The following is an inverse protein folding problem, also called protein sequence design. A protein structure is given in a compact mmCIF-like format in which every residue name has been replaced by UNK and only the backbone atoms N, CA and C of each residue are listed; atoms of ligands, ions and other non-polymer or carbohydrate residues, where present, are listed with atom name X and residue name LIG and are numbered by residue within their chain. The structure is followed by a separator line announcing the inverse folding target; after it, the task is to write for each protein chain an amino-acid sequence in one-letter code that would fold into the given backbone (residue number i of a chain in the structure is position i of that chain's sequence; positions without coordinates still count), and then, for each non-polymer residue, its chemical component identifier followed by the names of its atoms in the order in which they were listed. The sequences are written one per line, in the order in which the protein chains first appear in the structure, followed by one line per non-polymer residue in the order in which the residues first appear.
data_IF_711785740372
#
_entry.id   IF_711785740372
#
_cell.length_a   1.000
_cell.length_b   1.000
_cell.length_c   1.000
_cell.angle_alpha   90.00
_cell.angle_beta   90.00
_cell.angle_gamma   90.00
#
_symmetry.space_group_name_H-M   'P 1'
#
loop_
_entity.id
_entity.type
_entity.pdbx_description
1 polymer ?
#
# COMPACT_ATOMS: atom_id res chain seq x y z
N UNK A 1 -63.36 4.65 16.27
CA UNK A 1 -62.00 5.27 15.77
C UNK A 1 -62.15 6.21 15.03
N UNK A 2 -62.10 7.26 15.47
CA UNK A 2 -62.30 8.42 14.05
C UNK A 2 -61.87 8.60 12.94
N UNK A 3 -62.36 8.71 11.61
CA UNK A 3 -61.45 8.52 10.25
C UNK A 3 -60.63 9.23 10.02
N UNK A 4 -60.40 10.45 10.90
CA UNK A 4 -59.33 11.61 11.21
C UNK A 4 -58.41 11.02 11.65
N UNK A 5 -58.38 10.22 12.83
CA UNK A 5 -57.20 9.58 13.66
C UNK A 5 -56.40 8.47 12.67
N UNK A 6 -57.35 7.87 11.88
CA UNK A 6 -56.85 6.64 11.09
C UNK A 6 -55.88 7.44 9.73
N UNK A 7 -56.47 8.46 9.17
CA UNK A 7 -55.42 9.31 7.97
C UNK A 7 -54.29 9.56 8.83
N UNK A 8 -54.04 10.30 9.66
CA UNK A 8 -53.14 10.95 10.66
C UNK A 8 -52.37 9.89 10.55
N UNK A 9 -52.51 8.88 11.14
CA UNK A 9 -51.51 7.62 11.67
C UNK A 9 -51.19 7.06 10.22
N UNK A 10 -51.57 6.76 9.17
CA UNK A 10 -51.30 6.44 8.12
C UNK A 10 -50.34 7.13 7.05
N UNK A 11 -50.68 8.37 7.20
CA UNK A 11 -49.70 9.59 6.65
C UNK A 11 -48.29 9.68 7.33
N UNK A 12 -48.46 9.39 8.82
CA UNK A 12 -46.88 9.34 9.63
C UNK A 12 -45.90 8.23 8.79
N UNK A 13 -46.69 6.91 8.70
CA UNK A 13 -46.20 5.59 8.65
C UNK A 13 -45.99 5.98 7.77
N UNK A 14 -46.26 6.83 6.47
CA UNK A 14 -45.79 6.84 4.83
C UNK A 14 -44.18 7.71 4.99
N UNK A 15 -44.25 8.73 6.05
CA UNK A 15 -43.29 9.70 5.79
C UNK A 15 -42.12 8.79 6.58
N UNK A 16 -42.75 8.81 7.19
CA UNK A 16 -41.24 7.72 7.83
C UNK A 16 -40.75 6.60 7.29
N UNK A 17 -41.56 5.75 6.41
CA UNK A 17 -40.61 4.73 5.26
C UNK A 17 -40.18 5.68 4.00
N UNK A 18 -40.32 6.92 3.52
CA UNK A 18 -39.54 7.97 2.61
C UNK A 18 -38.39 8.43 3.17
N UNK A 19 -38.73 8.79 4.77
CA UNK A 19 -37.26 9.14 4.90
C UNK A 19 -36.31 8.10 5.73
N UNK A 20 -36.04 6.94 5.93
CA UNK A 20 -35.84 5.65 6.18
C UNK A 20 -35.42 5.28 5.23
N UNK A 21 -36.22 4.98 3.76
CA UNK A 21 -36.05 4.27 2.34
C UNK A 21 -34.81 5.17 1.84
N UNK A 22 -35.35 6.61 1.66
CA UNK A 22 -34.56 7.58 0.90
C UNK A 22 -32.92 8.09 1.84
N UNK A 23 -32.86 7.73 3.30
CA UNK A 23 -31.48 7.81 4.19
C UNK A 23 -30.47 6.56 3.42
N UNK A 24 -30.93 5.54 3.59
CA UNK A 24 -30.21 4.04 2.88
C UNK A 24 -30.29 4.26 1.59
N UNK A 25 -30.89 4.46 0.57
CA UNK A 25 -30.43 5.10 -0.49
C UNK A 25 -29.61 5.99 -1.09
N UNK A 26 -29.62 7.42 0.01
CA UNK A 26 -28.68 8.27 0.54
C UNK A 26 -26.88 7.61 0.84
N UNK A 27 -27.24 6.84 1.76
CA UNK A 27 -26.19 6.13 2.20
C UNK A 27 -25.33 5.15 1.23
N UNK A 28 -26.18 4.77 0.69
CA UNK A 28 -25.85 3.48 -0.02
C UNK A 28 -25.23 4.51 -1.39
N UNK A 29 -25.59 5.63 -1.86
CA UNK A 29 -24.86 6.31 -2.67
C UNK A 29 -23.78 7.03 -2.53
N UNK A 30 -23.44 7.55 -1.08
CA UNK A 30 -21.92 7.12 -0.48
C UNK A 30 -21.15 6.56 -0.16
N UNK A 31 -21.37 5.60 -0.57
CA UNK A 31 -20.71 4.31 -0.70
C UNK A 31 -19.67 4.27 -1.69
N UNK A 32 -18.47 5.22 -1.39
CA UNK A 32 -17.67 5.22 -3.06
C UNK A 32 -17.91 3.92 -3.93
N UNK A 33 -17.40 4.18 -4.86
CA UNK A 33 -17.05 2.73 -5.57
C UNK A 33 -15.94 2.68 -5.36
N UNK A 34 -16.36 1.25 -4.76
CA UNK A 34 -14.89 0.24 -4.41
C UNK A 34 -14.72 -0.36 -5.76
N UNK A 35 -14.25 0.89 -6.61
CA UNK A 35 -13.23 -0.13 -7.86
C UNK A 35 -12.49 -1.01 -6.93
N UNK A 36 -13.35 -1.96 -7.38
CA UNK A 36 -12.33 -3.66 -7.48
C UNK A 36 -11.76 -3.40 -8.92
N UNK A 37 -10.48 -2.71 -9.00
CA UNK A 37 -9.71 -2.90 -10.16
C UNK A 37 -8.74 -4.32 -9.57
N UNK A 38 -9.41 -5.18 -10.40
CA UNK A 38 -8.79 -6.61 -10.24
C UNK A 38 -8.03 -5.89 -11.48
N UNK A 39 -6.52 -5.77 -11.33
CA UNK A 39 -5.47 -6.17 -12.01
C UNK A 39 -4.28 -4.45 -12.10
N UNK A 40 -4.63 -3.69 -10.78
CA UNK A 40 -3.84 -2.47 -11.26
C UNK A 40 -2.82 -2.99 -10.98
N UNK A 41 -1.92 -2.35 -12.05
CA UNK A 41 -0.32 -2.72 -12.59
C UNK A 41 0.48 -2.02 -11.61
N UNK A 42 -0.48 -0.82 -10.87
CA UNK A 42 0.41 0.22 -10.10
C UNK A 42 -0.58 0.30 -8.42
N UNK A 43 0.96 0.38 -7.71
CA UNK A 43 0.57 0.13 -6.15
C UNK A 43 0.44 1.71 -6.30
N UNK A 44 -0.45 2.16 -5.41
CA UNK A 44 -0.58 3.59 -5.08
C UNK A 44 -0.01 4.00 -3.39
N UNK A 45 0.74 4.31 -3.08
CA UNK A 45 1.76 4.89 -1.97
C UNK A 45 0.66 5.84 -1.10
N UNK A 46 0.26 6.54 -1.64
CA UNK A 46 0.05 7.59 -1.09
C UNK A 46 0.43 9.30 -1.81
N UNK A 47 0.10 10.28 -1.03
CA UNK A 47 0.63 11.83 -1.78
C UNK A 47 1.89 12.16 -1.48
N UNK A 48 2.44 12.20 -2.20
CA UNK A 48 3.89 12.24 -2.51
C UNK A 48 5.01 13.65 -1.26
N UNK A 49 3.98 14.76 -1.03
CA UNK A 49 4.27 15.31 0.59
C UNK A 49 3.85 14.81 1.62
N UNK A 50 3.30 13.85 2.12
CA UNK A 50 2.95 13.15 3.42
C UNK A 50 3.76 12.29 3.42
N UNK A 51 4.04 11.50 1.96
CA UNK A 51 5.11 9.99 2.07
C UNK A 51 6.61 10.46 2.02
N UNK A 52 6.92 11.70 1.80
CA UNK A 52 8.41 11.77 1.81
C UNK A 52 8.26 12.72 3.41
N UNK A 53 7.63 13.57 3.68
CA UNK A 53 7.45 14.04 5.47
C UNK A 53 7.40 12.85 6.17
N UNK A 54 6.53 11.32 5.99
CA UNK A 54 7.30 10.52 6.85
C UNK A 54 8.64 9.52 7.22
N UNK A 55 8.83 9.54 5.37
CA UNK A 55 9.91 8.74 5.47
C UNK A 55 11.04 9.32 6.23
N UNK A 56 11.15 10.80 5.80
CA UNK A 56 12.24 11.87 6.52
C UNK A 56 12.29 11.41 8.26
N UNK A 57 10.88 11.65 8.58
CA UNK A 57 10.79 11.53 10.25
C UNK A 57 11.25 10.24 10.57
N UNK A 58 11.09 9.15 10.22
CA UNK A 58 10.95 7.85 10.25
C UNK A 58 11.43 6.50 9.80
N UNK A 59 11.54 6.84 8.76
CA UNK A 59 12.81 6.30 7.83
C UNK A 59 12.02 5.31 6.73
N UNK A 60 12.23 4.71 6.07
CA UNK A 60 11.74 3.87 5.24
C UNK A 60 10.27 3.18 5.49
N UNK A 61 8.93 2.99 4.58
CA UNK A 61 8.04 2.62 4.70
C UNK A 61 7.81 1.26 4.09
N UNK A 62 7.65 -0.01 5.03
CA UNK A 62 7.20 -0.95 4.47
C UNK A 62 5.44 -1.42 4.90
N UNK A 63 5.14 -1.35 3.26
CA UNK A 63 4.14 -2.14 2.59
C UNK A 63 4.44 -3.81 2.75
N UNK A 64 3.39 -4.30 3.43
CA UNK A 64 3.10 -5.88 3.36
C UNK A 64 1.94 -6.50 2.79
N UNK A 65 2.33 -7.27 1.83
CA UNK A 65 0.67 -7.62 1.11
C UNK A 65 0.63 -7.01 -0.18
N UNK A 66 1.18 -6.38 -0.79
CA UNK A 66 0.98 -5.15 -1.50
C UNK A 66 0.34 -6.39 -2.72
N UNK A 67 -1.35 -6.02 -3.21
CA UNK A 67 -1.62 -6.84 -4.07
C UNK A 67 -2.28 -8.00 -3.50
N UNK A 68 -2.64 -8.45 -3.04
CA UNK A 68 -2.93 -9.77 -2.31
C UNK A 68 -1.87 -10.95 -2.91
N UNK A 69 -0.93 -10.76 -3.28
CA UNK A 69 0.39 -11.91 -3.54
C UNK A 69 1.34 -11.98 -2.68
N UNK A 70 1.36 -11.78 -1.63
CA UNK A 70 2.26 -12.36 -0.26
C UNK A 70 3.42 -11.56 -0.84
N UNK A 71 3.73 -9.98 -1.64
CA UNK A 71 4.22 -9.22 -1.65
C UNK A 71 4.22 -8.11 -1.02
N UNK A 72 5.59 -8.01 -0.29
CA UNK A 72 6.53 -6.69 0.73
C UNK A 72 6.89 -6.38 0.07
N UNK A 73 6.90 -4.47 -0.15
CA UNK A 73 7.95 -3.72 -0.58
C UNK A 73 8.04 -2.65 0.30
N UNK A 74 9.59 -2.23 0.19
CA UNK A 74 10.19 -1.06 1.02
C UNK A 74 9.89 0.18 -0.03
N UNK A 75 9.17 1.38 0.49
CA UNK A 75 9.30 2.17 -0.30
C UNK A 75 10.50 3.29 0.23
N UNK A 76 11.44 4.01 -0.46
CA UNK A 76 12.57 4.93 -0.02
C UNK A 76 12.20 6.28 -0.28
N UNK A 77 12.61 7.24 0.17
CA UNK A 77 13.40 8.52 -0.57
C UNK A 77 14.16 9.52 -0.01
N UNK A 78 14.94 9.79 -1.37
CA UNK A 78 16.46 10.28 -0.84
C UNK A 78 16.43 11.22 -1.26
N UNK A 79 16.99 12.76 -0.18
CA UNK A 79 16.90 14.01 -0.78
C UNK A 79 15.74 14.87 -0.06
N UNK A 80 16.29 16.43 -0.46
CA UNK A 80 14.65 17.35 -0.24
C UNK A 80 14.13 17.34 -1.11
N UNK A 81 13.92 17.32 -2.69
CA UNK A 81 12.74 17.30 -3.89
C UNK A 81 11.61 16.16 -3.39
N UNK A 82 10.68 16.28 -3.41
CA UNK A 82 9.42 15.33 -2.72
C UNK A 82 9.15 15.32 -4.55
N UNK A 83 9.42 15.45 -5.32
CA UNK A 83 9.42 15.08 -6.91
C UNK A 83 10.51 13.56 -7.23
N UNK A 84 11.66 13.59 -6.77
CA UNK A 84 12.68 13.06 -7.09
C UNK A 84 13.30 11.90 -5.82
N UNK A 85 14.41 11.31 -6.18
CA UNK A 85 14.69 10.41 -5.08
C UNK A 85 14.01 9.12 -4.69
N UNK A 86 12.96 8.70 -4.99
CA UNK A 86 12.24 8.10 -5.18
C UNK A 86 12.52 6.48 -4.97
N UNK A 87 12.48 5.21 -4.96
CA UNK A 87 13.29 4.11 -5.04
C UNK A 87 12.56 2.59 -4.23
N UNK A 88 11.43 1.73 -4.79
CA UNK A 88 10.85 0.94 -3.90
C UNK A 88 11.82 -1.08 -4.12
N UNK A 89 11.83 -1.44 -3.53
CA UNK A 89 12.41 -2.63 -3.73
C UNK A 89 11.65 -3.97 -2.82
N UNK A 90 11.51 -4.88 -3.17
CA UNK A 90 11.23 -6.31 -2.31
C UNK A 90 11.63 -6.28 -1.13
N UNK A 91 10.96 -6.25 -0.04
CA UNK A 91 11.52 -6.33 1.34
C UNK A 91 12.46 -7.31 1.48
N UNK A 92 12.89 -8.43 0.85
CA UNK A 92 13.58 -9.60 1.32
C UNK A 92 14.29 -9.81 0.26
N UNK A 93 15.80 -10.47 0.53
CA UNK A 93 16.14 -10.91 -0.98
C UNK A 93 15.40 -12.00 -1.60
N UNK A 94 15.89 -12.64 -2.70
CA UNK A 94 15.21 -13.95 -3.27
C UNK A 94 16.22 -15.18 -2.58
N UNK A 95 14.90 -16.52 -2.58
CA UNK A 95 15.43 -17.40 -1.35
C UNK A 95 15.23 -17.60 -0.39
N UNK A 96 15.27 -16.01 0.23
CA UNK A 96 15.10 -15.87 1.95
C UNK A 96 13.43 -15.95 2.27
N UNK A 97 13.25 -17.01 3.84
CA UNK A 97 12.22 -16.96 3.81
C UNK A 97 11.14 -16.08 4.26
N UNK A 98 9.97 -15.90 3.76
CA UNK A 98 9.49 -15.17 4.14
C UNK A 98 9.28 -14.05 5.46
N UNK A 99 9.41 -14.79 6.46
CA UNK A 99 9.43 -14.12 8.14
C UNK A 99 11.27 -13.82 8.06
N UNK A 100 11.90 -13.54 6.83
CA UNK A 100 13.25 -13.08 7.02
C UNK A 100 12.69 -11.88 5.76
N UNK A 101 12.95 -10.70 6.57
CA UNK A 101 12.72 -9.21 5.85
C UNK A 101 13.23 -7.79 6.33
N UNK A 102 13.74 -6.76 5.70
CA UNK A 102 14.78 -5.68 5.60
C UNK A 102 13.63 -5.04 6.94
N UNK A 103 14.84 -4.40 7.58
CA UNK A 103 14.34 -3.84 8.86
C UNK A 103 15.54 -2.03 8.91
N UNK A 104 14.81 -1.34 8.60
CA UNK A 104 15.86 -0.08 8.72
C UNK A 104 16.49 -0.15 10.02
N UNK A 105 17.88 0.28 9.84
CA UNK A 105 18.39 0.98 10.83
C UNK A 105 19.23 2.20 10.96
N UNK A 106 18.16 3.43 11.53
CA UNK A 106 18.18 4.67 11.44
C UNK A 106 19.54 5.26 12.23
N UNK A 107 20.37 4.05 12.70
CA UNK A 107 21.38 4.93 13.16
C UNK A 107 22.88 4.37 12.16
N UNK A 108 22.42 3.23 11.55
CA UNK A 108 23.68 2.77 11.13
C UNK A 108 23.30 3.18 9.07
N UNK A 109 22.17 3.99 8.70
CA UNK A 109 21.78 4.35 7.49
C UNK A 109 21.60 3.25 7.03
N UNK A 110 21.25 2.18 6.95
CA UNK A 110 21.09 0.70 6.34
C UNK A 110 19.70 -0.11 6.69
N UNK A 111 19.42 -0.85 5.66
CA UNK A 111 18.78 -2.26 6.41
C UNK A 111 19.23 -3.36 7.24
N UNK A 112 18.98 -4.15 7.73
CA UNK A 112 19.75 -5.08 7.99
C UNK A 112 18.61 -6.10 8.15
N UNK A 113 18.79 -7.32 7.56
CA UNK A 113 17.98 -8.65 7.35
C UNK A 113 17.45 -9.01 8.47
N UNK A 114 16.34 -9.27 9.08
CA UNK A 114 15.94 -9.75 10.44
C UNK A 114 15.17 -10.49 10.56
N UNK A 115 14.90 -11.48 11.22
CA UNK A 115 14.01 -12.22 11.65
C UNK A 115 12.75 -11.72 11.95
N UNK A 116 11.48 -12.03 11.79
CA UNK A 116 10.01 -11.58 12.36
C UNK A 116 9.77 -12.14 13.57
N UNK A 117 9.41 -11.85 14.43
CA UNK A 117 8.98 -11.70 15.95
C UNK A 117 8.68 -13.14 16.08
N UNK A 118 8.84 -14.09 16.87
CA UNK A 118 8.44 -15.59 17.11
C UNK A 118 8.23 -16.37 15.51
N UNK A 119 8.84 -16.24 14.82
CA UNK A 119 9.66 -16.97 13.81
C UNK A 119 10.89 -17.69 14.08
N UNK A 120 10.88 -19.51 13.81
CA UNK A 120 12.21 -20.06 13.71
C UNK A 120 13.08 -20.10 12.26
N UNK A 121 12.58 -19.03 11.68
CA UNK A 121 13.24 -19.09 10.50
C UNK A 121 14.79 -18.49 10.89
N UNK A 122 15.65 -19.38 9.90
CA UNK A 122 17.14 -18.75 9.88
C UNK A 122 17.13 -17.65 8.52
N UNK A 123 18.02 -16.72 9.16
CA UNK A 123 17.90 -15.61 8.42
C UNK A 123 19.11 -15.13 7.88
N UNK A 124 19.73 -14.94 6.58
CA UNK A 124 21.69 -14.70 6.35
C UNK A 124 21.61 -13.54 7.16
N UNK A 125 22.78 -13.38 7.40
CA UNK A 125 23.62 -11.78 7.57
C UNK A 125 23.63 -11.28 6.15
N UNK A 126 22.86 -10.45 5.93
CA UNK A 126 22.26 -9.55 4.79
C UNK A 126 21.86 -7.58 4.92
N UNK A 127 22.96 -7.26 4.17
CA UNK A 127 22.76 -6.01 5.04
C UNK A 127 22.31 -5.18 3.65
N UNK A 128 21.55 -4.08 3.23
CA UNK A 128 21.34 -3.41 2.23
C UNK A 128 21.29 -2.07 2.52
N UNK A 129 21.76 -0.91 1.73
CA UNK A 129 22.14 0.63 1.61
C UNK A 129 20.64 0.98 1.45
N UNK A 130 20.88 2.37 1.20
CA UNK A 130 19.48 3.13 1.04
C UNK A 130 19.04 3.12 -0.18
N UNK A 131 19.73 2.85 -1.30
CA UNK A 131 19.26 2.44 -2.67
C UNK A 131 19.50 1.71 -3.06
N UNK A 132 19.27 0.19 -2.03
CA UNK A 132 18.88 -1.25 -2.58
C UNK A 132 19.90 -2.17 -2.54
N UNK A 133 21.28 -1.60 -2.94
CA UNK A 133 22.31 -2.51 -2.89
C UNK A 133 22.67 -3.63 -1.53
N UNK A 134 22.82 -4.42 -2.15
CA UNK A 134 22.61 -5.87 -1.00
C UNK A 134 24.67 -5.96 -0.91
N UNK A 135 24.82 -6.06 0.94
CA UNK A 135 26.35 -6.80 0.75
C UNK A 135 26.40 -7.72 0.04
N UNK A 136 26.27 -8.62 0.17
CA UNK A 136 26.64 -10.03 -0.65
C UNK A 136 26.45 -9.13 -2.56
N UNK A 137 26.71 -8.20 -2.68
CA UNK A 137 27.25 -7.79 -4.18
C UNK A 137 25.61 -8.14 -4.90
N UNK A 138 24.66 -9.21 -4.66
CA UNK A 138 23.46 -9.23 -5.11
C UNK A 138 22.47 -7.71 -5.61
N UNK A 139 21.46 -8.08 -6.65
CA UNK A 139 20.72 -7.17 -6.70
C UNK A 139 19.87 -7.52 -6.12
N UNK A 140 18.82 -6.73 -5.69
CA UNK A 140 17.80 -6.74 -5.12
C UNK A 140 16.40 -6.41 -5.99
N UNK A 141 15.15 -6.97 -6.03
CA UNK A 141 14.16 -6.46 -7.18
C UNK A 141 13.75 -5.27 -6.66
N UNK A 142 13.52 -4.62 -7.56
CA UNK A 142 13.62 -2.88 -7.63
C UNK A 142 12.20 -3.08 -8.18
N UNK A 143 11.21 -1.94 -8.05
CA UNK A 143 9.79 -1.64 -8.59
C UNK A 143 10.24 0.03 -9.19
N UNK A 144 9.50 0.16 -10.39
CA UNK A 144 9.81 1.72 -10.77
C UNK A 144 8.97 2.06 -10.23
N UNK A 145 9.45 3.35 -9.68
CA UNK A 145 8.31 4.98 -9.02
C UNK A 145 7.97 5.73 -10.14
N UNK A 146 6.70 6.17 -9.90
CA UNK A 146 6.13 7.18 -10.89
C UNK A 146 5.32 8.18 -9.77
N UNK A 147 5.27 9.60 -10.23
CA UNK A 147 4.19 10.22 -9.28
C UNK A 147 3.16 10.49 -10.49
N UNK A 148 1.75 10.55 -10.40
CA UNK A 148 1.05 10.62 -10.89
C UNK A 148 0.30 12.05 -11.12
N UNK A 149 -0.64 12.17 -12.09
CA UNK A 149 -1.13 13.57 -12.05
C UNK A 149 -1.57 14.49 -11.14
N UNK A 150 -2.20 13.92 -9.90
CA UNK A 150 -2.92 14.10 -8.57
C UNK A 150 -1.66 13.90 -7.59
N UNK A 151 -0.23 14.24 -8.16
CA UNK A 151 0.85 13.89 -6.68
C UNK A 151 0.98 12.80 -6.10
N UNK A 152 0.21 11.49 -6.54
CA UNK A 152 0.70 10.41 -5.54
C UNK A 152 1.55 9.52 -6.10
N UNK A 153 2.42 8.68 -5.09
CA UNK A 153 3.87 7.74 -5.42
C UNK A 153 3.10 6.86 -5.79
N UNK A 154 3.43 6.18 -7.22
CA UNK A 154 2.55 4.85 -8.00
C UNK A 154 4.06 4.27 -7.74
N UNK A 155 3.83 2.79 -7.58
CA UNK A 155 4.72 1.76 -7.35
C UNK A 155 4.35 0.55 -9.11
N UNK A 156 4.93 1.22 -9.64
CA UNK A 156 4.83 -0.59 -10.93
C UNK A 156 5.33 -2.00 -10.17
N UNK A 157 4.25 -2.29 -9.54
CA UNK A 157 4.50 -3.74 -8.91
C UNK A 157 4.80 -5.12 -9.72
N UNK A 158 4.41 -4.98 -10.98
CA UNK A 158 4.33 -5.80 -12.33
C UNK A 158 5.58 -5.96 -13.06
N UNK A 159 6.32 -4.97 -13.24
CA UNK A 159 7.24 -4.45 -14.29
C UNK A 159 8.14 -5.83 -14.32
N UNK A 160 8.88 -6.36 -13.56
CA UNK A 160 9.21 -7.41 -13.33
C UNK A 160 9.00 -8.42 -13.72
N UNK A 161 7.14 -8.80 -14.23
CA UNK A 161 6.60 -10.03 -14.55
C UNK A 161 6.54 -9.96 -16.01
N UNK A 162 6.36 -9.15 -16.43
CA UNK A 162 6.70 -8.57 -18.30
C UNK A 162 7.94 -8.97 -18.75
N UNK A 163 9.05 -9.19 -17.98
CA UNK A 163 10.17 -9.52 -18.76
C UNK A 163 10.74 -11.32 -18.84
N UNK A 164 9.90 -11.49 -17.77
CA UNK A 164 10.05 -12.94 -17.32
C UNK A 164 9.26 -14.01 -18.78
N UNK A 165 8.06 -12.85 -18.93
CA UNK A 165 6.93 -13.84 -20.13
C UNK A 165 7.51 -13.38 -21.38
N UNK A 166 8.55 -12.75 -21.65
CA UNK A 166 9.07 -12.53 -22.79
C UNK A 166 9.99 -13.13 -23.50
N UNK A 167 10.46 -14.38 -22.89
CA UNK A 167 11.70 -14.86 -22.83
C UNK A 167 11.35 -16.78 -23.09
N UNK A 168 10.01 -17.12 -23.23
CA UNK A 168 9.61 -18.22 -23.74
C UNK A 168 9.31 -19.06 -24.80
#
# INVERSE_FOLDING_TARGET
MNARSAVLVGLTGVMIAVVLGGGVLFLASQGGDVEIQLGDRDFNAGQIGRISEEIDDRGPILYSDVAGRNRDIILQHIGDDPEAGWFAFEARPAGEPRDCFFEWDQDADRFNLIQAPGSDADCAEITMDERGNLSTGELIVTYPVTIDDDNNVRVDINANRDDAETDG
#
